data_IF_640769471368
#
_entry.id   IF_640769471368
#
_cell.length_a   1.000
_cell.length_b   1.000
_cell.length_c   1.000
_cell.angle_alpha   90.00
_cell.angle_beta   90.00
_cell.angle_gamma   90.00
#
_symmetry.space_group_name_H-M   'P 1'
#
loop_
_entity.id
_entity.type
_entity.pdbx_description
1 polymer ?
#
# COMPACT_ATOMS: atom_id res chain seq x y z
N UNK A 1 -35.00 17.23 -17.70
CA UNK A 1 -33.69 15.91 -17.71
C UNK A 1 -33.10 16.22 -16.28
N UNK A 2 -33.22 15.39 -15.60
CA UNK A 2 -32.61 14.95 -13.86
C UNK A 2 -30.82 14.90 -14.44
N UNK A 3 -30.63 16.05 -13.74
CA UNK A 3 -28.68 15.42 -13.95
C UNK A 3 -28.53 14.22 -13.84
N UNK A 4 -27.87 13.74 -14.25
CA UNK A 4 -27.18 12.91 -14.27
C UNK A 4 -25.63 13.06 -13.09
N UNK A 5 -25.77 11.89 -12.14
CA UNK A 5 -24.84 12.05 -11.04
C UNK A 5 -23.69 11.53 -11.25
N UNK A 6 -22.70 12.44 -11.37
CA UNK A 6 -21.26 12.64 -11.55
C UNK A 6 -20.64 12.16 -10.07
N UNK A 7 -20.21 10.98 -10.06
CA UNK A 7 -19.20 10.64 -8.72
C UNK A 7 -17.82 10.91 -9.12
N UNK A 8 -16.93 11.83 -8.23
CA UNK A 8 -15.55 12.65 -8.60
C UNK A 8 -15.01 12.09 -7.39
N UNK A 9 -14.24 11.10 -7.80
CA UNK A 9 -13.00 10.99 -6.47
C UNK A 9 -12.02 12.02 -6.18
N UNK A 10 -11.55 13.08 -7.36
CA UNK A 10 -10.85 13.51 -7.82
C UNK A 10 -10.53 14.99 -6.55
N UNK A 11 -11.95 15.55 -6.37
CA UNK A 11 -12.44 16.79 -5.12
C UNK A 11 -12.53 16.66 -4.12
N UNK A 12 -11.44 15.88 -3.58
CA UNK A 12 -11.34 15.26 -2.13
C UNK A 12 -11.27 16.40 -0.44
N UNK A 13 -10.74 17.62 -1.73
CA UNK A 13 -10.52 18.75 -0.52
C UNK A 13 -11.55 19.43 -0.02
N UNK A 14 -12.70 19.55 -1.12
CA UNK A 14 -14.37 19.83 -0.62
C UNK A 14 -15.26 18.93 -0.38
N UNK A 15 -14.85 17.72 -1.14
CA UNK A 15 -15.69 16.56 -0.70
C UNK A 15 -15.98 15.75 0.86
N UNK A 16 -17.35 16.29 1.54
CA UNK A 16 -17.72 15.94 2.51
C UNK A 16 -18.07 15.20 2.89
N UNK A 17 -18.50 13.72 1.47
CA UNK A 17 -18.91 12.55 1.73
C UNK A 17 -17.58 11.40 1.54
N UNK A 18 -16.21 12.13 0.81
CA UNK A 18 -14.72 11.78 0.86
C UNK A 18 -14.96 11.38 2.58
N UNK A 19 -14.31 12.86 2.90
CA UNK A 19 -13.98 12.77 3.91
C UNK A 19 -15.01 12.32 5.59
N UNK A 20 -16.00 12.11 5.09
CA UNK A 20 -17.01 11.48 5.91
C UNK A 20 -16.98 10.01 6.02
N UNK A 21 -16.69 9.40 4.51
CA UNK A 21 -16.41 7.61 4.24
C UNK A 21 -14.91 7.36 5.16
N UNK A 22 -13.67 8.67 4.93
CA UNK A 22 -12.07 8.05 5.36
C UNK A 22 -12.34 7.91 6.70
N UNK A 23 -13.34 8.90 7.34
CA UNK A 23 -13.57 8.60 8.99
C UNK A 23 -14.36 7.61 9.33
N UNK A 24 -14.89 7.56 8.79
CA UNK A 24 -16.31 6.06 9.19
C UNK A 24 -14.87 5.05 8.72
N UNK A 25 -13.87 4.59 8.14
CA UNK A 25 -12.68 3.59 8.01
C UNK A 25 -11.78 3.56 8.76
N UNK A 26 -11.40 4.66 9.33
CA UNK A 26 -10.47 4.74 10.18
C UNK A 26 -11.15 4.35 11.47
N UNK A 27 -12.59 4.94 11.87
CA UNK A 27 -13.17 4.59 13.13
C UNK A 27 -13.68 2.96 12.88
N UNK A 28 -13.92 2.78 12.22
CA UNK A 28 -14.20 1.21 11.84
C UNK A 28 -12.86 0.48 12.31
N UNK A 29 -11.90 0.69 11.44
CA UNK A 29 -10.92 -0.01 11.89
C UNK A 29 -9.86 0.12 13.28
N UNK A 30 -10.40 1.18 14.30
CA UNK A 30 -9.94 1.28 15.49
C UNK A 30 -10.52 0.76 16.50
N UNK A 31 -11.68 0.30 15.90
CA UNK A 31 -12.77 -0.56 16.86
C UNK A 31 -12.97 -1.60 16.43
N UNK A 32 -12.71 -2.36 15.99
CA UNK A 32 -12.30 -3.90 14.88
C UNK A 32 -10.97 -4.24 15.59
N UNK A 33 -9.87 -3.58 15.76
CA UNK A 33 -8.41 -3.87 16.58
C UNK A 33 -7.75 -3.85 17.81
N UNK A 34 -7.88 -4.49 18.80
CA UNK A 34 -7.49 -3.86 20.03
C UNK A 34 -5.81 -3.30 19.49
N UNK A 35 -5.45 -3.84 18.47
CA UNK A 35 -3.76 -3.76 18.43
C UNK A 35 -3.85 -1.76 17.97
N UNK A 36 -4.40 -1.83 17.39
CA UNK A 36 -4.77 -0.61 16.71
C UNK A 36 -4.96 0.55 17.91
N UNK A 37 -6.03 0.17 18.68
CA UNK A 37 -6.21 0.90 19.90
C UNK A 37 -5.02 1.28 20.82
N UNK A 38 -4.47 0.33 21.50
CA UNK A 38 -3.29 -0.09 22.24
C UNK A 38 -2.11 0.61 21.29
N UNK A 39 -1.77 0.72 20.57
CA UNK A 39 -1.08 1.53 19.83
C UNK A 39 -1.06 3.08 19.25
N UNK A 40 -2.22 3.55 19.08
CA UNK A 40 -2.05 5.27 19.18
C UNK A 40 -2.56 5.64 20.97
N UNK A 41 -2.73 4.75 21.48
CA UNK A 41 -2.38 4.89 22.69
C UNK A 41 -1.56 5.93 23.47
N UNK A 42 -1.67 7.36 24.27
CA UNK A 42 -0.96 7.98 24.43
C UNK A 42 -0.43 8.30 26.06
N UNK A 43 0.63 7.70 26.52
CA UNK A 43 0.89 7.57 27.87
C UNK A 43 -0.51 5.99 28.20
N UNK A 44 -0.85 5.26 27.71
CA UNK A 44 -1.50 4.35 27.97
C UNK A 44 -2.77 4.80 28.25
N UNK A 45 -3.12 5.85 27.97
CA UNK A 45 -5.09 6.39 28.06
C UNK A 45 -5.29 6.92 26.34
N UNK A 46 -5.91 5.88 26.04
CA UNK A 46 -7.22 6.06 24.81
C UNK A 46 -8.03 7.36 25.17
N UNK A 47 -7.51 8.47 25.16
CA UNK A 47 -8.94 9.37 25.47
C UNK A 47 -9.56 10.05 24.29
N UNK A 48 -10.82 9.63 23.72
CA UNK A 48 -12.16 9.90 22.89
C UNK A 48 -10.55 11.07 22.01
N UNK A 49 -10.91 12.09 22.78
CA UNK A 49 -9.96 13.63 22.33
C UNK A 49 -8.71 13.64 21.39
N UNK A 50 -8.11 12.41 21.74
CA UNK A 50 -6.71 12.11 20.99
C UNK A 50 -6.76 11.20 20.07
N UNK A 51 -7.70 10.40 19.88
CA UNK A 51 -8.21 9.74 18.84
C UNK A 51 -8.92 9.97 18.30
N UNK A 52 -10.01 11.40 18.20
CA UNK A 52 -9.99 12.21 16.95
C UNK A 52 -8.94 13.10 16.40
N UNK A 53 -8.36 13.33 17.47
CA UNK A 53 -7.53 14.50 16.43
C UNK A 53 -6.61 13.62 15.95
N UNK A 54 -5.92 12.56 15.99
CA UNK A 54 -5.20 11.49 15.33
C UNK A 54 -6.20 10.78 13.73
N UNK A 55 -7.20 10.93 14.08
CA UNK A 55 -7.96 10.27 12.81
C UNK A 55 -8.69 11.72 11.76
N UNK A 56 -8.53 12.95 13.02
CA UNK A 56 -8.18 13.77 11.74
C UNK A 56 -7.16 14.34 10.96
N UNK A 57 -6.10 13.99 12.16
CA UNK A 57 -4.60 13.97 10.85
C UNK A 57 -4.49 13.09 10.38
N UNK A 58 -5.16 11.71 10.29
CA UNK A 58 -4.66 11.06 8.88
C UNK A 58 -5.72 11.26 7.66
N UNK A 59 -6.95 11.27 7.84
CA UNK A 59 -7.51 12.10 6.72
C UNK A 59 -7.00 13.09 5.91
N UNK A 60 -6.76 13.98 6.87
CA UNK A 60 -6.06 15.40 5.77
C UNK A 60 -4.87 14.64 5.38
N UNK A 61 -4.20 13.51 6.12
CA UNK A 61 -2.83 13.30 5.51
C UNK A 61 -3.07 12.17 4.19
N UNK A 62 -4.30 11.71 4.30
CA UNK A 62 -4.61 10.24 3.55
C UNK A 62 -4.73 11.44 1.73
N UNK A 63 -5.15 12.26 1.89
CA UNK A 63 -5.53 13.43 0.67
C UNK A 63 -6.59 12.25 -0.27
N UNK A 64 -7.55 11.79 -0.09
CA UNK A 64 -8.16 11.17 -0.41
C UNK A 64 -8.38 9.35 -0.64
N UNK A 65 -6.70 9.26 -0.53
CA UNK A 65 -6.38 7.52 -0.62
C UNK A 65 -6.45 6.91 0.39
N UNK A 66 -7.58 6.05 0.70
CA UNK A 66 -7.99 4.65 1.22
C UNK A 66 -6.70 3.65 1.20
N UNK A 67 -5.76 3.50 0.16
CA UNK A 67 -4.52 2.94 0.05
C UNK A 67 -3.83 3.29 1.59
N UNK A 68 -3.53 4.52 1.23
CA UNK A 68 -2.46 5.48 2.40
C UNK A 68 -3.24 4.89 3.71
N UNK A 69 -4.49 5.45 4.09
CA UNK A 69 -4.67 4.60 5.31
C UNK A 69 -4.90 3.41 5.66
N UNK A 70 -5.28 2.65 4.63
CA UNK A 70 -5.26 1.27 5.26
C UNK A 70 -3.51 0.51 5.14
N UNK A 71 -2.93 0.80 4.59
CA UNK A 71 -1.10 0.78 4.93
C UNK A 71 -0.99 1.26 6.13
N UNK A 72 -1.02 2.36 6.67
CA UNK A 72 -0.94 3.22 7.61
C UNK A 72 -1.76 2.61 8.92
N UNK A 73 -2.73 1.63 9.02
CA UNK A 73 -3.58 1.50 9.58
C UNK A 73 -3.02 0.07 10.45
N UNK A 74 -2.65 -0.66 9.15
CA UNK A 74 -1.96 -1.96 9.24
C UNK A 74 -0.57 -2.01 9.62
N UNK A 75 0.07 -1.42 10.01
CA UNK A 75 1.14 -1.05 10.74
C UNK A 75 0.77 -0.21 11.61
N UNK A 76 0.17 -0.14 12.43
CA UNK A 76 -0.55 0.13 13.71
C UNK A 76 -0.95 -0.55 14.11
N UNK A 77 -2.09 -1.64 13.22
CA UNK A 77 -1.93 -3.24 14.26
C UNK A 77 -1.04 -4.25 14.13
N UNK A 78 0.29 -4.01 13.80
CA UNK A 78 1.24 -5.25 13.42
C UNK A 78 2.36 -4.39 14.39
N UNK A 79 1.89 -3.15 15.23
CA UNK A 79 2.91 -2.65 16.17
C UNK A 79 4.42 -2.11 15.30
N UNK A 80 4.06 -2.17 14.45
CA UNK A 80 5.52 -1.45 13.55
C UNK A 80 4.98 0.61 13.73
N UNK A 81 3.99 1.06 13.95
CA UNK A 81 3.64 2.80 14.19
C UNK A 81 3.27 1.98 15.54
N UNK A 82 4.01 2.99 16.27
CA UNK A 82 3.21 3.19 17.40
C UNK A 82 3.76 4.86 18.22
N UNK A 83 1.97 5.73 18.44
CA UNK A 83 1.93 7.42 18.24
C UNK A 83 2.51 7.65 19.99
N UNK A 84 3.65 8.33 20.10
CA UNK A 84 4.28 8.43 21.52
C UNK A 84 4.17 10.08 22.08
N UNK A 85 3.53 10.63 21.00
CA UNK A 85 3.19 12.22 21.49
C UNK A 85 2.27 13.04 20.09
N UNK A 86 1.89 13.80 20.45
CA UNK A 86 0.76 14.66 19.81
C UNK A 86 1.65 15.23 18.55
N UNK A 87 2.52 14.86 18.31
CA UNK A 87 3.37 15.33 17.06
C UNK A 87 3.32 14.52 15.50
N UNK A 88 2.87 13.26 15.66
CA UNK A 88 2.51 12.35 14.72
C UNK A 88 3.98 12.37 13.57
N UNK A 89 4.81 12.60 14.29
CA UNK A 89 5.93 12.84 13.05
C UNK A 89 6.39 11.33 12.57
N UNK A 90 5.59 10.20 13.61
CA UNK A 90 5.95 8.48 13.15
C UNK A 90 5.25 8.26 12.06
N UNK A 91 4.32 8.71 11.40
CA UNK A 91 3.36 9.02 10.73
C UNK A 91 3.98 9.09 9.28
N UNK A 92 4.14 8.38 8.77
CA UNK A 92 4.49 8.49 7.05
C UNK A 92 4.01 9.52 6.17
N UNK A 93 4.42 10.30 5.54
CA UNK A 93 3.49 11.79 4.97
C UNK A 93 3.57 11.17 3.56
N UNK A 94 3.75 10.29 2.85
CA UNK A 94 3.00 9.89 1.59
C UNK A 94 3.42 8.11 1.34
N UNK A 95 2.44 7.96 0.34
CA UNK A 95 2.94 6.86 -0.15
C UNK A 95 4.23 5.85 0.05
N UNK A 96 4.89 6.74 -1.07
CA UNK A 96 6.80 6.27 -1.02
C UNK A 96 6.83 6.41 0.13
N UNK A 97 6.94 7.28 1.09
CA UNK A 97 7.08 6.43 2.75
C UNK A 97 6.73 5.62 3.45
N UNK A 98 5.53 5.19 3.41
CA UNK A 98 5.20 3.65 3.39
C UNK A 98 5.73 2.36 2.85
N UNK A 99 5.77 2.62 1.56
CA UNK A 99 6.36 1.26 0.80
C UNK A 99 7.63 1.72 1.47
N UNK A 100 8.50 2.65 1.16
CA UNK A 100 10.11 2.48 1.70
C UNK A 100 10.22 1.46 3.06
N UNK A 101 9.39 2.17 4.25
CA UNK A 101 9.59 1.27 5.28
C UNK A 101 8.83 0.29 5.38
N UNK A 102 7.89 -0.12 4.63
CA UNK A 102 7.68 -1.85 4.44
C UNK A 102 8.95 -2.32 3.64
N UNK A 103 9.19 -1.83 2.96
CA UNK A 103 10.64 -2.45 2.14
C UNK A 103 11.79 -2.91 3.26
N UNK A 104 12.09 -1.62 4.14
CA UNK A 104 12.60 -1.78 4.69
C UNK A 104 12.52 -2.59 5.82
N UNK A 105 11.42 -2.87 6.58
CA UNK A 105 10.82 -4.00 7.33
C UNK A 105 11.00 -5.32 6.98
N UNK A 106 10.63 -5.30 5.29
CA UNK A 106 10.81 -6.61 4.89
C UNK A 106 12.38 -7.16 4.61
N UNK A 107 12.99 -6.17 3.83
CA UNK A 107 14.20 -6.45 3.73
C UNK A 107 15.17 -5.69 4.44
N UNK A 108 15.94 -6.54 5.39
CA UNK A 108 16.55 -6.31 6.50
C UNK A 108 17.99 -5.72 6.12
N UNK A 109 18.33 -6.11 4.87
CA UNK A 109 19.69 -5.72 4.16
C UNK A 109 19.68 -5.74 2.68
N UNK A 110 20.85 -5.00 2.34
CA UNK A 110 20.18 -4.95 0.86
C UNK A 110 20.64 -5.73 0.03
N UNK A 111 21.30 -7.06 0.30
CA UNK A 111 21.72 -8.63 -0.50
C UNK A 111 20.23 -9.24 -0.27
N UNK A 112 19.46 -9.30 0.50
CA UNK A 112 17.86 -9.90 0.79
C UNK A 112 16.82 -8.89 -0.35
N UNK A 113 16.79 -7.62 -0.44
CA UNK A 113 16.61 -6.81 -1.28
C UNK A 113 17.03 -7.50 -2.69
N UNK A 114 18.26 -7.28 -3.16
CA UNK A 114 18.63 -7.61 -5.01
C UNK A 114 18.22 -9.00 -4.73
N UNK A 115 17.86 -9.67 -3.84
CA UNK A 115 17.98 -11.34 -4.51
C UNK A 115 16.26 -11.43 -5.11
N UNK A 116 15.31 -10.62 -4.62
CA UNK A 116 13.59 -10.41 -4.96
C UNK A 116 14.11 -9.12 -6.11
N UNK A 117 15.06 -8.26 -6.42
CA UNK A 117 15.06 -7.41 -7.46
C UNK A 117 14.42 -6.95 -8.85
N UNK A 118 15.41 -8.50 -9.56
CA UNK A 118 15.04 -9.28 -11.10
C UNK A 118 14.11 -9.45 -10.92
N UNK A 119 12.71 -9.73 -10.10
CA UNK A 119 11.54 -10.38 -10.30
C UNK A 119 10.70 -9.29 -10.05
N UNK A 120 10.81 -8.49 -9.56
CA UNK A 120 10.18 -7.18 -9.37
C UNK A 120 10.55 -6.29 -10.42
N UNK A 121 11.41 -6.03 -11.26
CA UNK A 121 11.76 -5.63 -12.24
C UNK A 121 11.14 -6.36 -13.78
N UNK A 122 10.86 -7.70 -13.68
CA UNK A 122 10.05 -7.77 -14.48
C UNK A 122 8.41 -7.23 -13.93
N UNK A 123 8.05 -8.06 -13.07
CA UNK A 123 6.50 -7.24 -12.44
C UNK A 123 6.55 -6.16 -12.98
N UNK A 124 7.28 -5.28 -12.51
CA UNK A 124 7.29 -3.83 -13.05
C UNK A 124 7.29 -3.49 -14.51
N UNK A 125 8.04 -3.49 -15.08
CA UNK A 125 8.21 -3.92 -16.84
C UNK A 125 6.98 -4.86 -17.69
N UNK A 126 6.40 -5.86 -16.64
CA UNK A 126 5.11 -6.10 -17.62
C UNK A 126 4.05 -5.62 -17.78
N UNK A 127 3.51 -5.30 -18.69
CA UNK A 127 2.26 -4.43 -19.33
C UNK A 127 0.89 -5.10 -18.82
N UNK A 128 1.05 -6.38 -18.60
CA UNK A 128 -0.14 -7.09 -18.28
C UNK A 128 -0.10 -8.07 -17.04
N UNK A 129 -0.80 -8.07 -16.06
CA UNK A 129 -0.45 -9.29 -14.61
C UNK A 129 -0.16 -11.01 -14.89
N UNK A 130 0.88 -11.48 -14.98
CA UNK A 130 1.83 -12.57 -15.44
C UNK A 130 1.24 -13.46 -14.01
N UNK A 131 1.26 -14.76 -14.76
CA UNK A 131 1.17 -15.99 -13.76
C UNK A 131 2.69 -15.94 -12.80
N UNK A 132 3.02 -16.66 -12.03
CA UNK A 132 4.22 -17.40 -11.18
C UNK A 132 4.89 -17.86 -12.50
N UNK A 133 4.70 -18.73 -13.38
CA UNK A 133 5.18 -19.34 -14.54
C UNK A 133 5.57 -18.76 -15.69
N UNK A 134 4.86 -17.42 -16.10
CA UNK A 134 5.04 -16.73 -16.86
C UNK A 134 6.52 -16.02 -16.05
N UNK A 135 6.31 -15.47 -14.63
CA UNK A 135 7.34 -14.71 -14.50
C UNK A 135 8.60 -15.35 -14.24
N UNK A 136 8.71 -16.62 -13.81
CA UNK A 136 9.63 -17.39 -13.85
C UNK A 136 10.47 -18.00 -14.99
N UNK A 137 9.72 -18.01 -16.24
CA UNK A 137 10.25 -17.69 -17.36
C UNK A 137 10.47 -17.08 -18.17
N UNK A 138 10.04 -15.64 -17.56
CA UNK A 138 10.41 -14.65 -18.46
C UNK A 138 12.18 -14.38 -17.62
N UNK A 139 12.18 -14.33 -16.12
CA UNK A 139 13.60 -14.42 -15.23
C UNK A 139 14.32 -15.18 -15.80
N UNK A 140 14.15 -16.50 -16.31
CA UNK A 140 15.28 -17.09 -16.95
C UNK A 140 15.47 -17.08 -18.51
N UNK A 141 14.33 -16.73 -19.35
CA UNK A 141 14.70 -16.28 -20.63
C UNK A 141 16.46 -15.69 -21.73
N UNK A 142 17.08 -15.28 -20.19
CA UNK A 142 18.48 -14.75 -20.61
C UNK A 142 19.40 -15.68 -20.47
N UNK A 143 19.25 -16.61 -19.75
CA UNK A 143 19.70 -17.63 -19.13
C UNK A 143 20.13 -19.10 -20.04
N UNK A 144 21.21 -19.29 -21.06
CA UNK A 144 21.47 -20.24 -21.62
C UNK A 144 20.95 -21.58 -20.64
N UNK A 145 21.16 -21.96 -19.14
CA UNK A 145 20.80 -22.75 -18.42
C UNK A 145 19.91 -22.57 -17.15
N UNK A 146 19.50 -21.38 -17.03
CA UNK A 146 18.14 -21.64 -16.53
C UNK A 146 19.23 -21.49 -14.86
N UNK A 147 19.30 -20.60 -14.50
CA UNK A 147 20.12 -20.24 -13.08
C UNK A 147 18.92 -20.01 -11.87
N UNK A 148 18.10 -19.89 -12.07
CA UNK A 148 16.92 -19.85 -10.80
C UNK A 148 16.11 -21.01 -11.43
N UNK A 149 16.02 -22.03 -9.82
CA UNK A 149 15.22 -23.08 -9.25
C UNK A 149 14.24 -22.50 -9.05
N UNK A 150 13.30 -23.28 -9.72
CA UNK A 150 11.69 -23.07 -9.21
C UNK A 150 11.28 -23.10 -7.63
N UNK A 151 12.13 -23.82 -7.00
CA UNK A 151 11.97 -23.82 -5.60
C UNK A 151 12.97 -22.40 -4.82
N UNK A 152 13.87 -21.71 -5.48
CA UNK A 152 14.01 -20.36 -4.95
C UNK A 152 13.41 -19.30 -5.61
N UNK A 153 12.93 -19.58 -6.93
CA UNK A 153 11.88 -18.67 -7.53
C UNK A 153 10.76 -18.50 -6.40
N UNK A 154 9.93 -19.87 -6.21
CA UNK A 154 9.04 -19.97 -4.91
C UNK A 154 9.38 -18.78 -3.42
N UNK A 155 10.52 -18.98 -3.10
CA UNK A 155 11.15 -18.20 -1.68
C UNK A 155 11.02 -16.46 -2.41
N UNK A 156 11.46 -16.04 -3.65
CA UNK A 156 11.31 -14.80 -3.57
C UNK A 156 10.59 -14.00 -3.99
N UNK A 157 9.22 -14.82 -4.25
CA UNK A 157 8.13 -14.71 -4.68
C UNK A 157 6.96 -14.53 -3.31
N UNK A 158 7.50 -15.70 -2.08
CA UNK A 158 6.71 -15.42 -1.19
C UNK A 158 7.22 -13.96 -0.16
N UNK A 159 8.74 -13.78 -0.53
CA UNK A 159 8.86 -12.28 -0.01
C UNK A 159 8.69 -11.34 -0.72
N UNK A 160 7.99 -11.31 -1.66
CA UNK A 160 7.20 -10.46 -2.19
C UNK A 160 6.34 -10.49 -2.15
N UNK A 161 5.48 -11.38 -1.47
CA UNK A 161 3.88 -11.56 -1.17
C UNK A 161 3.04 -10.35 -0.54
N UNK A 162 3.57 -9.44 0.05
CA UNK A 162 3.26 -8.06 0.44
C UNK A 162 3.16 -6.94 -0.57
N UNK A 163 3.89 -7.26 -2.08
CA UNK A 163 3.48 -6.39 -2.54
C UNK A 163 3.21 -6.96 -3.92
N UNK A 164 3.27 -7.93 -4.69
CA UNK A 164 2.74 -8.65 -5.63
C UNK A 164 1.45 -9.45 -5.29
N UNK A 165 0.37 -9.00 -5.00
CA UNK A 165 -0.57 -9.52 -4.53
C UNK A 165 -1.49 -10.40 -5.35
N UNK A 166 -1.56 -12.08 -4.93
CA UNK A 166 -2.12 -13.00 -6.20
C UNK A 166 -3.81 -12.83 -6.46
N UNK A 167 -4.09 -12.53 -8.06
CA UNK A 167 -5.57 -12.51 -7.85
C UNK A 167 -6.04 -14.03 -8.48
N UNK A 168 -7.28 -13.72 -8.24
CA UNK A 168 -8.37 -15.30 -8.58
C UNK A 168 -7.88 -16.04 -9.74
N UNK A 169 -7.62 -14.96 -10.86
CA UNK A 169 -7.14 -15.35 -11.84
C UNK A 169 -5.45 -16.58 -11.90
N UNK A 170 -5.03 -16.59 -10.78
CA UNK A 170 -3.97 -16.85 -10.43
C UNK A 170 -2.43 -15.87 -11.44
N UNK A 171 -2.96 -14.56 -11.64
CA UNK A 171 -1.88 -14.10 -11.58
C UNK A 171 -1.35 -12.66 -10.66
N UNK A 172 -0.36 -12.11 -10.61
CA UNK A 172 0.39 -11.44 -9.94
C UNK A 172 0.10 -9.76 -10.08
N UNK A 173 -0.07 -9.23 -9.64
CA UNK A 173 -0.16 -7.38 -9.98
C UNK A 173 -0.04 -7.01 -8.86
N UNK A 174 0.68 -5.69 -9.42
CA UNK A 174 0.58 -4.32 -8.46
C UNK A 174 -0.10 -4.03 -8.28
N UNK A 175 -0.54 -3.25 -7.01
CA UNK A 175 -1.57 -2.10 -6.94
C UNK A 175 -1.55 -0.97 -8.51
N UNK A 176 -0.61 -0.76 -8.91
CA UNK A 176 -0.90 0.11 -9.82
C UNK A 176 -1.20 -0.67 -11.61
N UNK A 177 -2.38 -0.56 -11.63
CA UNK A 177 -3.37 -0.79 -12.56
C UNK A 177 -2.61 -0.49 -13.96
N UNK A 178 -1.96 -0.36 -15.25
CA UNK A 178 -1.35 -0.01 -16.25
C UNK A 178 -2.81 0.67 -17.24
N UNK A 179 -2.65 1.68 -17.65
CA UNK A 179 -4.37 3.15 -17.97
C UNK A 179 -3.72 2.13 -19.43
N UNK A 180 -5.00 1.67 -20.53
CA UNK A 180 -5.05 1.37 -21.76
C UNK A 180 -4.58 3.28 -22.41
N UNK A 181 -3.85 2.61 -23.65
CA UNK A 181 -3.55 3.60 -24.92
C UNK A 181 -5.18 4.43 -24.82
N UNK A 182 -4.55 5.86 -24.77
CA UNK A 182 -6.09 6.36 -25.16
C UNK A 182 -6.49 7.18 -23.71
N UNK A 183 -6.23 6.73 -22.50
CA UNK A 183 -6.93 7.02 -21.40
C UNK A 183 -6.38 8.49 -20.69
N UNK A 184 -6.92 9.44 -20.26
CA UNK A 184 -6.67 10.89 -19.83
C UNK A 184 -5.57 11.12 -19.28
N UNK A 185 -4.51 11.78 -19.66
CA UNK A 185 -3.47 12.40 -18.73
C UNK A 185 -3.46 12.78 -17.58
N UNK A 186 -4.40 13.87 -17.17
CA UNK A 186 -4.62 14.54 -16.18
C UNK A 186 -4.37 13.88 -14.34
N UNK A 187 -4.11 12.46 -14.50
CA UNK A 187 -3.70 12.37 -12.99
C UNK A 187 -1.95 11.65 -13.18
N UNK A 188 -1.21 12.24 -14.37
CA UNK A 188 0.40 12.00 -14.63
C UNK A 188 0.91 13.02 -12.76
N UNK A 189 1.20 12.24 -12.06
CA UNK A 189 2.05 13.20 -11.06
C UNK A 189 2.96 13.86 -12.17
N UNK A 190 3.19 15.24 -11.69
CA UNK A 190 4.08 16.12 -12.46
C UNK A 190 5.59 15.88 -12.05
N UNK A 191 6.76 15.78 -13.02
CA UNK A 191 8.17 15.46 -12.94
C UNK A 191 8.68 16.08 -11.36
#
# INVERSE_FOLDING_TARGET
LLPFPIISLDDFHDNKDITSDLSSYIQHRIDHSPDILSNIAINSKAEPANISKLSAHLVARSQGSYLYLKLTLDLFEKGHLVIKSSSYKVIPVSLSELYLLQCNMKFPSASAFERVLPLLNVALASLHPLTDEQLFRALNAGSMRGELEWEDFQQRMDALSCFLIGRRDRTRMEWLVWRADGESTDFLCEP
#
